data_IF_793536566914
#
_entry.id   IF_793536566914
#
_cell.length_a   1.000
_cell.length_b   1.000
_cell.length_c   1.000
_cell.angle_alpha   90.00
_cell.angle_beta   90.00
_cell.angle_gamma   90.00
#
_symmetry.space_group_name_H-M   'P 1'
#
loop_
_entity.id
_entity.type
_entity.pdbx_description
1 polymer ?
#
# COMPACT_ATOMS: atom_id res chain seq x y z
N UNK A 1 18.51 -12.75 1.40
CA UNK A 1 19.10 -12.04 2.46
C UNK A 1 17.35 -11.89 3.59
N UNK A 2 17.69 -11.48 4.83
CA UNK A 2 16.72 -11.36 5.59
C UNK A 2 16.53 -9.62 5.97
N UNK A 3 15.22 -8.85 6.28
CA UNK A 3 14.90 -7.61 5.86
C UNK A 3 13.77 -7.65 7.29
N UNK A 4 13.93 -6.23 7.94
CA UNK A 4 12.54 -5.84 8.84
C UNK A 4 11.64 -5.21 7.99
N UNK A 5 10.06 -5.77 7.79
CA UNK A 5 8.91 -5.26 7.40
C UNK A 5 8.45 -4.81 8.07
N UNK A 6 8.34 -3.65 8.27
CA UNK A 6 7.12 -3.15 8.85
C UNK A 6 5.59 -2.76 8.31
N UNK A 7 4.57 -3.81 9.04
CA UNK A 7 3.34 -4.23 8.27
C UNK A 7 2.10 -3.23 8.43
N UNK A 8 1.55 -2.46 7.64
CA UNK A 8 0.83 -1.42 7.55
C UNK A 8 -0.47 -1.98 7.35
N UNK A 9 -0.56 -3.03 6.48
CA UNK A 9 -1.81 -3.33 6.25
C UNK A 9 -2.18 -5.20 6.49
N UNK A 10 -2.59 -5.55 7.42
CA UNK A 10 -3.09 -7.54 7.25
C UNK A 10 -3.52 -7.37 6.36
N UNK A 11 -3.45 -8.92 6.30
CA UNK A 11 -4.17 -10.17 4.76
C UNK A 11 -5.48 -10.04 5.64
N UNK A 12 -6.18 -10.33 4.04
CA UNK A 12 -7.89 -10.18 3.89
C UNK A 12 -8.27 -8.41 4.78
N UNK A 13 -7.79 -7.65 5.20
CA UNK A 13 -7.98 -6.16 5.31
C UNK A 13 -8.57 -5.59 3.93
N UNK A 14 -9.24 -4.66 4.11
CA UNK A 14 -9.85 -4.28 2.47
C UNK A 14 -9.85 -2.77 2.95
N UNK A 15 -9.50 -1.80 4.54
CA UNK A 15 -8.71 -0.80 4.56
C UNK A 15 -7.73 -0.55 4.12
N UNK A 16 -6.99 0.73 3.83
CA UNK A 16 -5.71 1.19 3.44
C UNK A 16 -5.04 2.32 4.29
N UNK A 17 -3.81 1.74 4.70
CA UNK A 17 -3.54 1.80 6.42
C UNK A 17 -2.50 2.54 5.41
N UNK A 18 -1.69 3.64 6.37
CA UNK A 18 -0.30 4.12 5.73
C UNK A 18 0.59 4.91 7.13
N UNK A 19 1.97 4.69 7.27
CA UNK A 19 2.36 5.22 8.18
C UNK A 19 2.67 6.41 7.91
N UNK A 20 2.30 7.19 9.11
CA UNK A 20 2.28 8.70 9.43
C UNK A 20 3.29 9.06 10.20
N UNK A 21 5.18 9.07 9.09
CA UNK A 21 6.17 9.30 9.68
C UNK A 21 6.21 10.54 10.65
N UNK A 22 5.71 11.43 10.16
CA UNK A 22 5.86 12.82 11.22
C UNK A 22 5.27 12.52 12.78
N UNK A 23 3.84 11.71 12.49
CA UNK A 23 3.21 11.13 13.89
C UNK A 23 3.57 10.32 14.35
N UNK A 24 4.50 9.43 13.49
CA UNK A 24 4.88 8.29 14.26
C UNK A 24 3.46 7.04 14.24
N UNK A 25 2.54 7.20 13.82
CA UNK A 25 1.52 6.79 13.67
C UNK A 25 0.72 6.01 12.64
N UNK A 26 0.43 5.01 12.58
CA UNK A 26 -0.41 3.98 11.21
C UNK A 26 -1.51 4.69 11.44
N UNK A 27 -2.28 5.71 10.39
CA UNK A 27 -3.49 6.43 10.11
C UNK A 27 -4.26 5.24 8.80
N UNK A 28 -5.26 5.31 8.83
CA UNK A 28 -6.44 5.44 7.45
C UNK A 28 -6.42 6.34 6.56
N UNK A 29 -5.88 5.68 5.67
CA UNK A 29 -6.06 6.52 4.33
C UNK A 29 -7.04 6.51 3.84
N UNK A 30 -7.85 4.88 3.28
CA UNK A 30 -9.15 4.98 2.90
C UNK A 30 -9.71 3.39 3.05
N UNK A 31 -11.02 3.10 2.93
CA UNK A 31 -11.36 1.73 2.60
C UNK A 31 -11.22 1.81 0.86
N UNK A 32 -10.87 0.33 0.47
CA UNK A 32 -10.68 0.10 -1.43
C UNK A 32 -11.90 0.67 -1.65
N UNK A 33 -11.82 1.15 -2.79
CA UNK A 33 -13.49 1.30 -3.47
C UNK A 33 -13.78 -0.10 -4.43
N UNK A 34 -12.92 -0.98 -4.52
CA UNK A 34 -13.16 -2.22 -5.16
C UNK A 34 -13.75 -3.45 -3.79
N UNK A 35 -14.43 -4.44 -4.08
CA UNK A 35 -14.59 -5.46 -3.37
C UNK A 35 -13.19 -6.23 -2.75
N UNK A 36 -12.21 -6.12 -3.54
CA UNK A 36 -10.67 -6.82 -3.16
C UNK A 36 -10.60 -6.76 -1.23
N UNK A 37 -9.40 -7.68 -1.02
CA UNK A 37 -8.91 -7.67 0.15
C UNK A 37 -7.11 -7.85 -0.11
N UNK A 38 -6.38 -7.11 0.39
CA UNK A 38 -4.83 -7.94 0.85
C UNK A 38 -4.45 -9.01 0.64
N UNK A 39 -4.12 -9.40 -0.36
CA UNK A 39 -3.55 -11.37 -0.20
C UNK A 39 -3.17 -11.52 1.12
N UNK A 40 -2.00 -10.91 0.79
CA UNK A 40 -0.68 -11.03 2.32
C UNK A 40 -0.88 -9.81 3.14
N UNK A 41 0.03 -9.57 4.12
CA UNK A 41 0.53 -8.29 4.81
C UNK A 41 1.24 -7.92 3.91
N UNK A 42 0.80 -6.46 4.44
CA UNK A 42 1.73 -4.99 3.05
C UNK A 42 2.01 -4.26 4.10
N UNK A 43 3.58 -3.78 3.40
CA UNK A 43 3.55 -3.08 4.47
C UNK A 43 5.13 -2.59 3.69
N UNK A 44 6.38 -2.10 4.59
CA UNK A 44 7.58 -1.52 3.57
C UNK A 44 8.83 -1.95 4.60
N UNK A 45 10.14 -2.32 3.58
CA UNK A 45 11.04 -2.75 4.36
C UNK A 45 11.71 -1.05 4.69
N UNK A 46 11.89 -1.05 6.26
CA UNK A 46 12.64 0.01 7.05
C UNK A 46 13.84 0.59 6.05
N UNK A 47 14.57 1.84 6.73
CA UNK A 47 15.76 2.42 6.13
C UNK A 47 15.80 1.86 4.44
N UNK A 48 14.79 2.40 3.42
CA UNK A 48 14.75 2.51 2.39
C UNK A 48 13.98 3.68 1.62
N UNK A 49 14.62 3.75 0.29
CA UNK A 49 14.07 4.64 -0.46
C UNK A 49 13.69 4.68 -1.97
N UNK A 50 12.81 4.07 -2.21
CA UNK A 50 12.12 3.83 -3.71
C UNK A 50 12.29 5.02 -4.45
N UNK A 51 12.00 4.69 -5.66
CA UNK A 51 12.15 6.17 -6.89
C UNK A 51 11.19 7.34 -6.75
N UNK A 52 9.85 6.59 -6.21
CA UNK A 52 8.94 7.51 -6.18
C UNK A 52 8.95 8.58 -4.93
N UNK A 53 10.01 8.24 -3.80
CA UNK A 53 10.15 9.17 -2.42
C UNK A 53 9.57 8.46 -1.46
N UNK A 54 8.93 7.25 -1.35
CA UNK A 54 8.57 6.59 -0.79
C UNK A 54 9.07 5.14 0.06
N UNK A 55 9.49 4.40 1.26
CA UNK A 55 9.97 3.25 1.52
C UNK A 55 9.55 2.00 0.62
N UNK A 56 10.34 1.22 0.36
CA UNK A 56 10.58 0.18 -0.67
C UNK A 56 9.20 -0.66 -0.18
N UNK A 57 8.02 -1.10 -0.70
CA UNK A 57 7.12 -1.57 -0.03
C UNK A 57 7.24 -3.29 -0.24
N UNK A 58 6.30 -4.19 0.40
CA UNK A 58 6.76 -5.70 0.34
C UNK A 58 5.18 -6.18 1.24
N UNK A 59 5.46 -7.39 0.58
CA UNK A 59 4.29 -8.49 0.96
C UNK A 59 4.99 -9.42 1.35
N UNK A 60 4.42 -9.28 2.96
CA UNK A 60 4.98 -10.56 3.66
C UNK A 60 3.76 -12.49 4.00
N UNK A 61 3.81 -13.08 3.04
CA UNK A 61 3.16 -14.47 2.71
C UNK A 61 3.68 -15.02 4.27
N UNK A 62 2.49 -14.99 4.64
CA UNK A 62 1.92 -15.40 6.23
C UNK A 62 0.29 -16.46 6.07
N UNK A 63 0.49 -17.34 6.70
CA UNK A 63 -1.24 -18.14 7.34
C UNK A 63 -2.00 -17.08 7.91
N UNK A 64 -1.29 -16.89 8.86
CA UNK A 64 -2.05 -15.78 9.97
C UNK A 64 -2.00 -14.40 9.65
N UNK A 65 -3.03 -13.32 9.62
CA UNK A 65 -2.40 -12.28 9.38
C UNK A 65 -2.05 -11.20 11.11
N UNK A 66 -0.94 -10.90 10.51
CA UNK A 66 -0.69 -9.54 11.56
C UNK A 66 -1.32 -8.54 12.04
N UNK A 67 -0.71 -7.44 12.82
CA UNK A 67 -1.43 -6.22 12.89
C UNK A 67 -1.02 -5.11 12.70
N UNK A 68 -1.35 -3.69 12.04
CA UNK A 68 -0.85 -2.99 11.67
C UNK A 68 0.17 -2.26 12.70
N UNK A 69 1.52 -1.79 12.35
CA UNK A 69 2.92 -1.79 12.96
C UNK A 69 3.51 -2.83 13.26
N UNK A 70 3.16 -4.50 13.69
CA UNK A 70 4.07 -5.02 13.50
C UNK A 70 5.29 -4.93 12.67
N UNK A 71 6.51 -5.60 13.30
CA UNK A 71 7.81 -5.56 12.66
C UNK A 71 7.58 -7.13 12.39
N UNK A 72 8.12 -7.36 11.67
CA UNK A 72 8.58 -9.29 11.21
C UNK A 72 9.57 -8.98 10.29
N UNK A 73 10.68 -9.78 11.08
CA UNK A 73 11.87 -10.62 10.31
C UNK A 73 11.84 -11.39 9.33
N UNK A 74 11.90 -10.78 8.11
CA UNK A 74 11.08 -11.98 6.88
C UNK A 74 12.20 -11.95 6.05
N UNK A 75 12.23 -13.37 5.37
CA UNK A 75 13.51 -13.62 4.15
C UNK A 75 13.01 -13.31 2.58
N UNK A 76 13.71 -12.17 2.11
CA UNK A 76 13.59 -12.21 0.57
C UNK A 76 13.19 -13.49 -0.44
N UNK A 77 12.30 -13.74 -1.08
CA UNK A 77 12.04 -14.27 -1.95
C UNK A 77 11.73 -14.10 -3.45
N UNK A 78 11.74 -12.85 -3.61
CA UNK A 78 11.61 -12.64 -5.04
C UNK A 78 10.87 -11.07 -4.90
N UNK A 79 10.00 -10.45 -6.58
CA UNK A 79 9.74 -9.00 -6.00
C UNK A 79 8.64 -9.25 -7.50
N UNK A 80 7.65 -8.51 -7.56
CA UNK A 80 6.54 -8.57 -8.27
C UNK A 80 6.59 -6.97 -9.00
N UNK A 81 7.00 -7.29 -9.97
CA UNK A 81 7.02 -5.80 -10.99
C UNK A 81 5.99 -4.78 -11.55
N UNK A 82 5.56 -3.41 -11.18
CA UNK A 82 4.47 -2.79 -11.35
C UNK A 82 5.14 -1.41 -11.84
N UNK A 83 3.94 -0.82 -12.43
CA UNK A 83 3.82 1.08 -12.33
C UNK A 83 2.47 1.18 -12.25
N UNK A 84 2.41 2.19 -11.47
CA UNK A 84 1.32 3.57 -11.63
C UNK A 84 1.47 4.83 -11.86
N UNK A 85 0.95 5.57 -11.67
CA UNK A 85 0.50 7.02 -12.38
C UNK A 85 2.12 7.72 -11.75
N UNK A 86 2.47 7.29 -10.66
CA UNK A 86 3.94 7.93 -9.96
C UNK A 86 5.16 7.31 -10.59
N UNK A 87 4.80 6.12 -11.20
CA UNK A 87 6.13 5.41 -12.11
C UNK A 87 6.10 3.77 -11.43
N UNK A 88 7.63 3.46 -11.22
CA UNK A 88 7.81 2.56 -10.74
C UNK A 88 7.41 2.39 -9.59
N UNK A 89 6.86 0.89 -8.89
CA UNK A 89 6.35 0.56 -7.90
C UNK A 89 6.56 -0.52 -7.29
N UNK A 90 7.57 -1.20 -7.22
CA UNK A 90 8.12 -2.70 -7.24
C UNK A 90 7.54 -2.84 -5.80
N UNK A 91 7.00 -4.43 -5.69
CA UNK A 91 6.94 -4.69 -4.65
C UNK A 91 7.82 -6.24 -4.28
N UNK A 92 8.73 -5.60 -2.70
CA UNK A 92 9.35 -7.01 -2.67
C UNK A 92 8.25 -8.21 -2.05
N UNK A 93 8.66 -9.44 -2.44
CA UNK A 93 7.65 -10.82 -1.79
C UNK A 93 8.93 -11.46 -0.34
N UNK A 94 8.10 -11.47 0.45
CA UNK A 94 8.79 -12.34 1.54
C UNK A 94 7.91 -13.11 2.41
N UNK A 95 8.66 -13.68 3.06
CA UNK A 95 8.29 -15.13 4.43
C UNK A 95 9.10 -14.80 5.49
N UNK A 96 8.10 -15.05 6.56
CA UNK A 96 8.87 -15.16 8.25
C UNK A 96 9.78 -15.74 7.81
N UNK A 97 11.37 -15.24 8.86
CA UNK A 97 12.48 -15.97 8.71
C UNK A 97 12.81 -16.85 9.20
N UNK A 98 12.19 -16.77 9.83
CA UNK A 98 12.30 -18.21 11.11
C UNK A 98 10.57 -18.89 11.32
N UNK A 99 9.72 -18.49 10.39
CA UNK A 99 8.67 -20.01 9.83
C UNK A 99 9.77 -20.92 9.42
N UNK A 100 9.33 -22.54 10.14
CA UNK A 100 9.62 -23.23 9.42
C UNK A 100 9.03 -24.06 8.46
N UNK A 101 7.89 -23.74 8.50
CA UNK A 101 6.53 -24.22 7.24
C UNK A 101 7.04 -23.35 6.10
N UNK A 102 7.59 -22.34 5.96
CA UNK A 102 7.93 -21.54 4.81
C UNK A 102 9.23 -21.65 4.68
N UNK A 103 10.12 -22.92 5.49
CA UNK A 103 11.65 -23.08 5.07
C UNK A 103 11.94 -23.14 3.27
N UNK A 104 10.66 -23.85 2.55
CA UNK A 104 10.83 -24.70 1.23
C UNK A 104 11.00 -23.18 0.55
N UNK A 105 10.23 -21.79 1.17
CA UNK A 105 9.87 -20.89 -0.26
C UNK A 105 11.69 -19.78 -0.08
N UNK A 106 12.13 -20.29 -1.10
CA UNK A 106 13.45 -19.42 -1.33
C UNK A 106 13.84 -18.73 -2.38
N UNK A 107 12.71 -18.97 -3.12
CA UNK A 107 12.92 -17.66 -4.36
C UNK A 107 11.51 -18.06 -4.89
N UNK A 108 11.31 -17.02 -5.92
CA UNK A 108 9.95 -16.96 -6.71
C UNK A 108 8.96 -17.94 -7.25
N UNK A 109 9.67 -18.64 -7.90
CA UNK A 109 9.92 -20.02 -8.47
C UNK A 109 9.12 -20.97 -7.42
N UNK A 110 9.23 -21.19 -6.00
CA UNK A 110 8.78 -21.86 -5.29
C UNK A 110 7.20 -21.70 -4.45
N UNK A 111 6.59 -20.62 -5.12
CA UNK A 111 5.03 -19.92 -4.68
C UNK A 111 4.41 -20.55 -5.66
N UNK A 112 3.58 -21.03 -5.22
CA UNK A 112 2.20 -21.51 -6.42
C UNK A 112 1.91 -20.41 -6.80
N UNK A 113 1.89 -21.08 -8.35
CA UNK A 113 1.15 -20.39 -9.35
C UNK A 113 0.26 -19.48 -9.28
N UNK A 114 -0.94 -20.24 -8.79
CA UNK A 114 -1.96 -19.54 -8.43
C UNK A 114 -1.46 -18.32 -7.67
N UNK A 115 -1.17 -18.72 -6.55
CA UNK A 115 -1.01 -17.57 -5.52
C UNK A 115 -0.37 -16.44 -5.89
N UNK A 116 0.34 -16.58 -6.74
CA UNK A 116 1.13 -15.35 -7.63
C UNK A 116 0.16 -14.38 -8.37
N UNK A 117 -0.81 -15.65 -9.02
CA UNK A 117 -1.82 -14.96 -10.06
C UNK A 117 -2.88 -13.97 -9.31
N UNK A 118 -3.15 -14.42 -7.69
CA UNK A 118 -4.11 -13.94 -6.74
C UNK A 118 -3.09 -12.35 -6.45
N UNK A 119 -1.88 -12.49 -6.05
CA UNK A 119 -1.53 -11.45 -5.65
C UNK A 119 -1.56 -10.69 -7.23
N UNK A 120 -1.01 -10.86 -8.23
CA UNK A 120 -1.32 -9.83 -9.50
C UNK A 120 -2.46 -9.16 -9.87
N UNK A 121 -3.51 -10.21 -9.73
CA UNK A 121 -4.84 -9.82 -10.55
C UNK A 121 -5.45 -8.77 -9.22
N UNK A 122 -5.13 -8.91 -7.56
CA UNK A 122 -5.41 -8.07 -6.96
C UNK A 122 -4.42 -6.93 -7.07
N UNK A 123 -3.59 -6.28 -7.67
CA UNK A 123 -2.98 -5.18 -8.02
C UNK A 123 -3.28 -4.52 -9.15
N UNK A 124 -3.91 -5.57 -10.24
CA UNK A 124 -4.41 -5.15 -11.53
C UNK A 124 -5.26 -4.28 -11.11
N UNK A 125 -6.53 -5.18 -9.77
CA UNK A 125 -7.91 -4.51 -9.82
C UNK A 125 -8.24 -3.41 -8.54
N UNK A 126 -7.02 -3.52 -7.43
CA UNK A 126 -7.68 -3.08 -6.54
C UNK A 126 -8.17 -1.22 -6.34
N UNK A 127 -7.30 -0.59 -7.43
CA UNK A 127 -7.29 0.56 -7.71
C UNK A 127 -8.68 1.09 -8.99
N UNK A 128 -9.18 0.25 -9.96
CA UNK A 128 -9.87 0.16 -10.32
C UNK A 128 -11.42 1.23 -10.65
N UNK A 129 -12.09 1.70 -9.44
CA UNK A 129 -12.43 2.44 -9.04
C UNK A 129 -12.00 3.61 -8.65
N UNK A 130 -11.24 3.64 -8.65
CA UNK A 130 -10.45 5.15 -8.32
C UNK A 130 -9.99 6.04 -9.30
N UNK A 131 -11.08 7.51 -9.24
CA UNK A 131 -10.33 8.08 -11.05
C UNK A 131 -9.41 8.42 -10.42
N UNK A 132 -8.73 8.61 -12.16
CA UNK A 132 -7.64 8.72 -12.62
C UNK A 132 -6.25 7.76 -12.24
N UNK A 133 -6.58 6.80 -11.51
CA UNK A 133 -5.82 5.70 -11.25
C UNK A 133 -5.55 4.67 -12.26
N UNK A 134 -4.24 4.44 -12.54
CA UNK A 134 -4.00 3.30 -13.46
C UNK A 134 -3.17 2.17 -13.07
N UNK A 135 -2.87 1.11 -12.80
CA UNK A 135 -1.85 0.42 -12.70
C UNK A 135 -1.47 -0.42 -13.85
N UNK A 136 -0.45 -0.80 -14.11
CA UNK A 136 0.07 -2.20 -15.16
C UNK A 136 1.47 -2.76 -14.40
N UNK A 137 1.04 -3.88 -14.07
CA UNK A 137 1.52 -5.31 -14.27
C UNK A 137 2.89 -5.72 -15.18
N UNK A 138 4.01 -5.71 -14.86
CA UNK A 138 5.27 -6.00 -15.60
C UNK A 138 5.23 -7.76 -15.08
N UNK A 139 5.84 -7.97 -14.51
CA UNK A 139 6.32 -9.05 -14.55
C UNK A 139 6.69 -9.42 -13.07
N UNK A 140 7.08 -10.78 -12.53
CA UNK A 140 8.03 -11.23 -11.37
C UNK A 140 9.29 -11.52 -11.69
N UNK A 141 10.22 -11.42 -10.78
CA UNK A 141 11.43 -11.32 -10.67
C UNK A 141 11.78 -12.08 -9.57
N UNK A 142 12.56 -12.79 -9.77
CA UNK A 142 13.61 -13.91 -9.04
C UNK A 142 14.21 -12.73 -7.45
N UNK A 143 14.57 -13.74 -6.35
CA UNK A 143 15.29 -13.18 -5.40
C UNK A 143 16.52 -12.16 -5.42
N UNK A 144 17.31 -12.95 -6.13
CA UNK A 144 18.06 -11.81 -7.16
C UNK A 144 18.02 -10.66 -7.19
N UNK A 145 16.75 -10.16 -8.05
CA UNK A 145 17.03 -8.94 -8.53
C UNK A 145 16.03 -8.17 -7.49
N UNK A 146 15.22 -9.03 -6.17
CA UNK A 146 14.31 -8.55 -5.32
C UNK A 146 15.90 -7.59 -4.44
N UNK A 147 16.86 -8.58 -4.34
CA UNK A 147 17.60 -7.96 -2.94
C UNK A 147 18.98 -7.00 -3.69
N UNK A 148 18.82 -7.03 -5.21
CA UNK A 148 19.16 -5.90 -5.44
C UNK A 148 19.27 -4.32 -5.52
N UNK A 149 17.57 -4.78 -5.51
CA UNK A 149 16.27 -3.54 -5.33
C UNK A 149 16.46 -3.00 -4.20
N UNK A 150 16.80 -3.78 -2.81
CA UNK A 150 16.82 -3.69 -1.71
C UNK A 150 17.79 -2.57 -1.59
N UNK A 151 19.02 -3.46 -2.02
CA UNK A 151 20.39 -2.87 -2.13
C UNK A 151 20.24 -1.42 -2.32
N UNK A 152 19.30 -1.07 -3.95
CA UNK A 152 19.53 0.32 -4.50
C UNK A 152 18.91 1.15 -3.51
N UNK A 153 17.71 0.56 -3.35
CA UNK A 153 17.12 1.61 -2.33
C UNK A 153 17.27 1.98 -1.08
N UNK A 154 17.91 0.76 -0.13
CA UNK A 154 18.69 1.15 0.98
C UNK A 154 19.77 2.40 0.51
N UNK A 155 20.53 2.55 -0.17
CA UNK A 155 21.98 3.44 -1.12
C UNK A 155 20.96 4.80 -0.92
N UNK A 156 19.89 4.97 -2.06
CA UNK A 156 19.60 5.84 -1.64
C UNK A 156 19.02 6.61 -0.57
N UNK A 157 18.59 5.86 0.33
CA UNK A 157 17.87 6.39 1.70
C UNK A 157 19.00 6.85 2.23
N UNK A 158 20.46 6.00 2.52
CA UNK A 158 21.72 6.55 2.95
C UNK A 158 22.36 8.21 2.63
N UNK A 159 22.41 8.06 1.26
CA UNK A 159 22.34 9.40 0.35
C UNK A 159 21.60 10.40 0.84
N UNK A 160 20.36 10.34 0.91
CA UNK A 160 19.23 11.23 0.88
C UNK A 160 19.70 11.96 2.54
N UNK A 161 19.94 10.51 3.79
CA UNK A 161 20.04 11.10 4.94
C UNK A 161 21.37 12.18 5.26
N UNK A 162 22.54 11.98 4.34
CA UNK A 162 23.37 12.41 4.25
C UNK A 162 23.80 13.73 4.08
N UNK A 163 22.66 14.20 2.54
CA UNK A 163 22.20 15.44 2.66
C UNK A 163 21.16 16.15 3.00
N UNK A 164 20.89 15.71 4.29
CA UNK A 164 19.76 16.49 5.21
C UNK A 164 18.26 16.58 4.68
N UNK A 165 18.42 15.83 3.27
CA UNK A 165 16.49 15.55 2.91
C UNK A 165 16.37 14.23 4.02
N UNK A 166 16.62 13.85 5.10
CA UNK A 166 16.63 12.15 5.55
C UNK A 166 15.38 12.92 6.31
N UNK A 167 14.07 13.38 6.08
CA UNK A 167 12.66 13.06 6.59
C UNK A 167 11.88 12.80 5.77
N UNK A 168 11.76 11.56 5.70
CA UNK A 168 10.49 10.89 4.71
C UNK A 168 9.08 11.31 5.04
N UNK A 169 9.10 12.28 3.74
CA UNK A 169 7.68 12.84 3.94
C UNK A 169 6.88 12.17 2.81
N UNK A 170 5.82 11.13 3.92
CA UNK A 170 5.33 10.05 3.10
C UNK A 170 4.03 11.48 2.38
N UNK A 171 4.41 11.97 1.11
CA UNK A 171 3.58 13.18 1.14
C UNK A 171 2.04 12.59 0.97
N UNK A 172 1.13 13.25 1.81
CA UNK A 172 -0.32 13.12 1.82
C UNK A 172 -0.91 14.41 0.96
N UNK A 173 -0.79 14.03 -0.06
CA UNK A 173 -1.37 15.20 -0.87
C UNK A 173 -2.81 14.29 -1.37
N UNK A 174 -3.85 14.51 0.26
CA UNK A 174 -4.80 14.27 -0.24
C UNK A 174 -5.10 15.81 -0.44
N UNK A 175 -5.64 15.85 -2.37
CA UNK A 175 -6.74 16.69 -2.69
C UNK A 175 -7.39 16.93 -2.29
N UNK A 176 -8.00 17.79 -1.14
CA UNK A 176 -9.04 18.25 -0.74
C UNK A 176 -9.76 19.43 -1.83
N UNK A 177 -10.63 18.63 -3.07
CA UNK A 177 -11.11 19.54 -3.48
C UNK A 177 -12.61 20.06 -3.39
N UNK A 178 -12.60 20.97 -2.27
CA UNK A 178 -13.64 21.54 -1.47
C UNK A 178 -13.88 23.03 -2.20
N UNK A 179 -14.21 22.86 -2.90
CA UNK A 179 -14.73 24.36 -3.72
C UNK A 179 -16.32 24.92 -3.31
N UNK A 180 -15.81 25.29 -2.24
CA UNK A 180 -16.98 26.35 -1.39
C UNK A 180 -18.17 27.01 -2.45
N UNK A 181 -18.99 27.31 -2.74
CA UNK A 181 -20.01 27.58 -3.45
C UNK A 181 -21.02 28.50 -3.10
N UNK A 182 -20.34 30.13 -2.59
CA UNK A 182 -20.78 30.78 -1.90
C UNK A 182 -22.81 31.06 -1.60
N UNK A 183 -23.05 30.96 -0.69
CA UNK A 183 -24.56 31.03 -0.19
C UNK A 183 -24.52 32.43 -0.32
N UNK A 184 -26.25 32.84 -0.82
CA UNK A 184 -26.19 34.87 -0.86
C UNK A 184 -27.57 34.31 -0.25
N UNK A 185 -28.49 35.20 1.03
CA UNK A 185 -30.21 34.79 1.31
C UNK A 185 -30.73 35.66 0.83
N UNK A 186 -31.37 35.65 0.82
CA UNK A 186 -32.73 36.17 0.19
C UNK A 186 -34.23 35.24 0.40
N UNK A 187 -35.03 35.27 1.50
CA UNK A 187 -36.08 36.45 1.17
C UNK A 187 -37.29 36.06 1.37
N UNK A 188 -37.78 35.59 2.63
CA UNK A 188 -39.35 36.29 3.22
C UNK A 188 -41.12 35.89 2.36
N UNK A 189 -41.57 35.01 2.88
CA UNK A 189 -42.86 35.14 3.03
C UNK A 189 -43.68 34.37 2.62
N UNK A 190 -44.89 34.12 3.73
CA UNK A 190 -45.81 34.16 3.61
C UNK A 190 -47.03 32.61 3.09
N UNK A 191 -47.64 31.98 3.62
CA UNK A 191 -49.18 32.26 3.98
C UNK A 191 -49.66 30.78 3.36
N UNK A 192 -50.63 30.38 3.74
CA UNK A 192 -51.60 29.93 3.57
C UNK A 192 -52.17 28.46 3.29
N UNK A 193 -52.83 27.71 4.50
CA UNK A 193 -54.08 27.17 4.87
C UNK A 193 -54.62 26.10 3.82
N UNK A 194 -54.51 24.84 4.90
CA UNK A 194 -55.79 23.88 5.06
C UNK A 194 -56.03 22.89 4.31
N UNK A 195 -56.24 22.15 4.79
CA UNK A 195 -57.54 21.08 4.98
C UNK A 195 -57.75 19.73 4.04
N UNK A 196 -57.98 18.79 4.59
CA UNK A 196 -58.61 17.95 3.91
C UNK A 196 -58.09 16.19 3.14
N UNK A 197 -58.23 15.46 4.28
CA UNK A 197 -58.99 14.68 4.30
C UNK A 197 -59.34 13.27 3.60
N UNK A 198 -59.11 12.02 4.04
CA UNK A 198 -59.78 10.83 3.59
C UNK A 198 -59.82 10.05 2.24
N UNK A 199 -58.86 9.39 2.28
CA UNK A 199 -59.34 7.12 1.63
C UNK A 199 -58.53 6.81 1.72
#
# INVERSE_FOLDING_TARGET
MDVDVLIEIPKGQRNKYEMDHAAGRIRLDRMLFTSTRYPADYGYIEDTLADDGDPLDALVLIEEPTFPGCLINCRVIGMFRMRDEKGLDDKVLCVPARDPRMEHLRDIHHVPEFERLEIQHFFEVYKALEPGKVVRTEAWADRRAAEAEIEACRKRFAEAAEQGEGGVHGGVTGEAAGEAAGSEPGGAAADGTAAGAAS
#
